data_IF_331750869026
#
_entry.id   IF_331750869026
#
_cell.length_a   1.000
_cell.length_b   1.000
_cell.length_c   1.000
_cell.angle_alpha   90.00
_cell.angle_beta   90.00
_cell.angle_gamma   90.00
#
_symmetry.space_group_name_H-M   'P 1'
#
loop_
_entity.id
_entity.type
_entity.pdbx_description
1 polymer ?
#
# COMPACT_ATOMS: atom_id res chain seq x y z
N UNK A 1 -10.89 5.90 -15.19
CA UNK A 1 -9.95 6.28 -14.10
C UNK A 1 -9.73 5.70 -13.00
N UNK A 2 -10.61 4.61 -12.43
CA UNK A 2 -10.21 3.70 -10.92
C UNK A 2 -9.25 2.79 -11.50
N UNK A 3 -9.32 2.02 -12.68
CA UNK A 3 -7.99 1.06 -12.73
C UNK A 3 -6.74 2.05 -13.41
N UNK A 4 -6.38 3.12 -13.88
CA UNK A 4 -5.28 3.78 -13.94
C UNK A 4 -4.78 4.30 -12.77
N UNK A 5 -5.52 4.28 -11.88
CA UNK A 5 -4.81 4.86 -10.59
C UNK A 5 -4.38 3.63 -9.65
N UNK A 6 -4.94 2.55 -9.74
CA UNK A 6 -4.57 1.42 -9.34
C UNK A 6 -3.46 0.75 -9.48
N UNK A 7 -3.37 0.90 -10.87
CA UNK A 7 -2.10 0.21 -11.43
C UNK A 7 -0.87 1.64 -10.92
N UNK A 8 -1.37 2.93 -11.53
CA UNK A 8 -0.10 3.56 -11.00
C UNK A 8 0.56 4.38 -10.16
N UNK A 9 -0.52 4.44 -8.88
CA UNK A 9 0.02 4.70 -7.43
C UNK A 9 1.67 3.21 -6.80
N UNK A 10 0.90 1.92 -7.17
CA UNK A 10 1.87 0.61 -6.80
C UNK A 10 3.01 1.22 -7.92
N UNK A 11 3.01 0.83 -9.27
CA UNK A 11 4.15 1.31 -10.28
C UNK A 11 4.96 2.44 -10.01
N UNK A 12 4.56 3.19 -9.68
CA UNK A 12 5.18 4.69 -9.34
C UNK A 12 5.89 4.89 -8.15
N UNK A 13 5.46 4.32 -7.13
CA UNK A 13 6.13 3.63 -5.74
C UNK A 13 7.27 2.83 -6.04
N UNK A 14 6.98 1.72 -6.70
CA UNK A 14 8.20 0.64 -7.16
C UNK A 14 9.08 1.14 -8.21
N UNK A 15 9.04 1.96 -8.74
CA UNK A 15 10.38 3.02 -9.78
C UNK A 15 10.96 3.77 -8.61
N UNK A 16 9.78 4.56 -7.44
CA UNK A 16 10.74 5.15 -6.35
C UNK A 16 11.77 4.59 -5.73
N UNK A 17 11.43 3.47 -4.90
CA UNK A 17 11.81 2.51 -4.28
C UNK A 17 13.04 1.88 -4.44
N UNK A 18 13.71 1.77 -5.93
CA UNK A 18 14.76 1.71 -7.12
C UNK A 18 15.85 2.35 -6.54
N UNK A 19 15.67 3.58 -6.13
CA UNK A 19 16.20 5.19 -6.41
C UNK A 19 16.67 4.78 -4.70
N UNK A 20 16.21 3.64 -3.80
CA UNK A 20 16.12 4.14 -2.45
C UNK A 20 17.43 3.67 -1.85
N UNK A 21 18.34 4.63 -1.19
CA UNK A 21 19.66 4.37 -0.67
C UNK A 21 19.98 3.00 0.24
N UNK A 22 20.74 2.62 0.62
CA UNK A 22 20.91 0.76 1.52
C UNK A 22 21.84 2.37 2.41
N UNK A 23 21.65 2.69 3.84
CA UNK A 23 22.40 2.87 4.59
C UNK A 23 22.87 1.99 5.62
N UNK A 24 23.71 2.22 6.06
CA UNK A 24 24.06 1.08 7.14
C UNK A 24 23.50 1.50 8.57
N UNK A 25 22.45 0.97 9.09
CA UNK A 25 21.39 1.35 9.89
C UNK A 25 22.16 1.95 11.44
N UNK A 26 23.82 0.89 11.92
CA UNK A 26 24.46 1.45 13.15
C UNK A 26 25.40 2.69 12.75
N UNK A 27 25.41 3.36 11.04
CA UNK A 27 25.65 4.69 11.22
C UNK A 27 25.20 5.58 10.08
N UNK A 28 23.84 5.66 10.49
CA UNK A 28 23.21 6.68 9.57
C UNK A 28 23.30 7.96 9.16
N UNK A 29 24.43 8.84 9.79
CA UNK A 29 25.03 9.73 9.41
C UNK A 29 26.41 9.66 8.14
N UNK A 30 26.93 8.61 8.81
CA UNK A 30 28.57 9.00 7.68
C UNK A 30 27.74 7.88 5.99
N UNK A 31 26.61 6.80 6.29
CA UNK A 31 25.98 6.77 5.42
C UNK A 31 25.22 7.40 4.17
N UNK A 32 24.79 8.51 4.71
CA UNK A 32 23.93 9.56 4.20
C UNK A 32 24.65 10.98 3.74
N UNK A 33 25.67 11.50 4.29
CA UNK A 33 26.02 12.28 4.11
C UNK A 33 26.33 13.27 2.84
N UNK A 34 26.88 12.20 2.22
CA UNK A 34 27.71 12.89 0.62
C UNK A 34 25.84 12.44 0.28
N UNK A 35 24.38 12.13 0.22
CA UNK A 35 24.12 12.47 -0.95
C UNK A 35 22.67 12.26 0.13
N UNK A 36 22.50 13.18 1.19
CA UNK A 36 20.88 13.40 1.91
C UNK A 36 20.02 13.96 1.03
N UNK A 37 20.29 14.36 -0.07
CA UNK A 37 19.16 15.28 -1.16
C UNK A 37 18.42 13.95 -1.67
N UNK A 38 18.95 12.91 -1.87
CA UNK A 38 18.33 11.57 -2.58
C UNK A 38 17.55 11.01 -1.51
N UNK A 39 17.84 10.94 -0.68
CA UNK A 39 17.11 9.92 0.76
C UNK A 39 15.95 11.31 1.06
N UNK A 40 15.92 12.04 1.09
CA UNK A 40 14.99 13.32 1.32
C UNK A 40 13.64 13.19 0.01
N UNK A 41 14.35 13.00 -1.40
CA UNK A 41 13.47 12.94 -2.65
C UNK A 41 12.88 11.71 -2.44
N UNK A 42 13.19 10.50 -2.05
CA UNK A 42 12.86 9.16 -1.57
C UNK A 42 11.48 9.26 -0.63
N UNK A 43 11.99 9.75 0.48
CA UNK A 43 11.49 9.35 1.80
C UNK A 43 9.81 10.67 1.59
N UNK A 44 10.18 11.44 0.97
CA UNK A 44 9.26 12.68 0.84
C UNK A 44 8.20 11.73 -0.26
N UNK A 45 8.46 11.50 -1.47
CA UNK A 45 7.29 10.24 -2.35
C UNK A 45 7.08 9.46 -1.82
N UNK A 46 8.02 8.99 -1.12
CA UNK A 46 7.15 7.35 -0.17
C UNK A 46 6.03 7.42 0.39
N UNK A 47 6.15 9.07 1.36
CA UNK A 47 4.89 9.63 2.33
C UNK A 47 3.91 10.06 1.42
N UNK A 48 4.39 10.94 0.25
CA UNK A 48 2.34 10.64 -0.48
C UNK A 48 2.28 9.84 -1.17
N UNK A 49 3.10 8.84 -1.50
CA UNK A 49 2.69 7.01 -2.20
C UNK A 49 2.05 6.52 -0.95
N UNK A 50 2.36 6.75 -0.04
CA UNK A 50 2.05 5.83 1.08
C UNK A 50 0.34 6.54 1.47
N UNK A 51 0.45 7.54 1.44
CA UNK A 51 -1.37 8.20 1.01
C UNK A 51 -2.29 7.56 0.32
N UNK A 52 -1.54 7.60 -1.30
CA UNK A 52 -2.48 7.64 -2.42
C UNK A 52 -2.46 5.58 -2.29
N UNK A 53 -1.40 4.75 -1.46
CA UNK A 53 -1.69 3.49 -1.64
C UNK A 53 -2.69 3.10 -0.69
N UNK A 54 -2.95 3.57 0.56
CA UNK A 54 -3.97 3.71 1.32
C UNK A 54 -5.11 3.74 0.62
N UNK A 55 -5.68 4.73 -0.14
CA UNK A 55 -6.69 5.29 -1.44
C UNK A 55 -6.49 3.90 -1.98
N UNK A 56 -5.47 3.55 -2.43
CA UNK A 56 -5.94 2.59 -3.81
C UNK A 56 -6.51 1.47 -3.08
N UNK A 57 -6.26 0.73 -1.82
CA UNK A 57 -6.32 -0.06 -1.40
C UNK A 57 -8.13 0.11 -1.08
N UNK A 58 -8.46 1.40 -0.35
CA UNK A 58 -9.96 1.48 -0.11
C UNK A 58 -10.56 1.48 -1.38
N UNK A 59 -10.27 2.10 -2.53
CA UNK A 59 -10.37 1.78 -3.93
C UNK A 59 -11.26 0.68 -4.04
N UNK A 60 -9.90 -0.43 -3.86
CA UNK A 60 -9.83 -1.78 -4.69
C UNK A 60 -11.42 -2.59 -4.16
N UNK A 61 -11.53 -2.33 -2.55
CA UNK A 61 -12.71 -3.05 -2.36
C UNK A 61 -13.79 -2.67 -2.21
N UNK A 62 -14.21 -1.00 -2.62
CA UNK A 62 -15.23 -0.39 -2.83
C UNK A 62 -16.42 -0.99 -3.49
N UNK A 63 -17.67 -1.12 -3.09
CA UNK A 63 -18.83 -1.86 -3.55
C UNK A 63 -18.59 -3.13 -3.08
N UNK A 64 -17.62 -3.46 -2.19
CA UNK A 64 -17.71 -4.93 -1.59
C UNK A 64 -18.29 -5.09 -0.82
N UNK A 65 -19.22 -6.19 -0.45
CA UNK A 65 -19.75 -5.79 1.13
C UNK A 65 -19.04 -7.00 1.92
N UNK A 66 -19.50 -6.90 3.32
CA UNK A 66 -19.05 -7.43 4.38
C UNK A 66 -17.77 -7.45 5.05
N UNK A 67 -17.78 -8.19 6.15
CA UNK A 67 -16.72 -7.88 7.11
C UNK A 67 -15.58 -7.54 6.27
N UNK A 68 -14.84 -8.25 5.90
CA UNK A 68 -13.76 -8.35 5.12
C UNK A 68 -12.68 -7.12 4.41
N UNK A 69 -13.97 -6.26 3.98
CA UNK A 69 -14.11 -5.06 3.17
C UNK A 69 -13.95 -4.00 3.81
N UNK A 70 -14.74 -3.89 4.90
CA UNK A 70 -13.99 -3.21 6.35
C UNK A 70 -12.69 -2.86 6.75
N UNK A 71 -12.60 -4.42 7.31
CA UNK A 71 -11.30 -4.26 7.86
C UNK A 71 -10.52 -4.31 7.01
N UNK A 72 -10.39 -4.01 5.84
CA UNK A 72 -9.31 -3.86 5.10
C UNK A 72 -9.39 -2.10 4.41
N UNK A 73 -10.32 -1.28 4.61
CA UNK A 73 -10.43 -0.57 5.07
C UNK A 73 -9.87 0.31 5.51
N UNK A 74 -10.12 -0.12 6.88
CA UNK A 74 -9.72 0.20 8.40
C UNK A 74 -8.09 0.41 8.31
N UNK A 75 -7.28 -1.06 8.18
CA UNK A 75 -6.27 -1.12 7.82
C UNK A 75 -5.57 -0.56 7.43
N UNK A 76 -6.16 -0.19 5.81
CA UNK A 76 -5.59 0.80 4.91
C UNK A 76 -5.01 2.14 6.03
N UNK A 77 -6.05 2.68 6.35
CA UNK A 77 -6.16 4.16 7.21
C UNK A 77 -5.00 3.76 8.43
N UNK A 78 -5.40 2.29 9.04
CA UNK A 78 -4.25 2.48 9.94
C UNK A 78 -3.15 2.42 9.23
N UNK A 79 -2.44 2.12 8.08
CA UNK A 79 -1.33 1.80 7.97
C UNK A 79 -0.59 3.50 6.85
N UNK A 80 -1.95 4.05 6.95
CA UNK A 80 -1.36 5.31 6.02
C UNK A 80 -0.76 6.36 7.12
N UNK A 81 -1.79 6.45 8.46
CA UNK A 81 -1.33 7.37 9.43
C UNK A 81 -0.12 6.93 9.84
N UNK A 82 0.24 5.44 10.45
CA UNK A 82 0.95 5.32 11.01
C UNK A 82 2.50 4.70 10.34
N UNK A 83 2.54 4.55 9.51
CA UNK A 83 3.77 4.03 8.44
C UNK A 83 4.08 5.46 7.66
N UNK A 84 2.99 6.39 7.60
CA UNK A 84 3.14 7.64 7.22
C UNK A 84 3.73 8.29 8.43
N UNK A 85 3.80 8.17 9.51
CA UNK A 85 4.26 9.21 11.03
C UNK A 85 5.63 8.81 10.78
N UNK A 86 5.80 7.38 10.87
CA UNK A 86 6.85 6.72 10.81
C UNK A 86 7.87 7.26 9.40
N UNK A 87 7.61 7.05 8.49
CA UNK A 87 8.57 7.34 6.97
C UNK A 87 8.57 9.06 7.45
N UNK A 88 7.74 10.00 8.20
CA UNK A 88 7.97 11.21 7.81
C UNK A 88 9.36 11.30 9.46
N UNK A 89 9.28 10.68 9.94
CA UNK A 89 10.30 10.73 11.71
C UNK A 89 11.81 10.36 11.15
N UNK A 90 11.90 9.37 10.27
CA UNK A 90 12.90 8.26 10.06
C UNK A 90 13.46 8.51 8.63
N UNK A 91 12.64 8.86 7.51
CA UNK A 91 12.78 9.13 6.32
C UNK A 91 13.28 10.75 6.44
N UNK A 92 12.05 11.77 6.85
CA UNK A 92 12.28 12.95 6.29
C UNK A 92 13.27 13.82 7.39
N UNK A 93 12.66 13.32 8.97
CA UNK A 93 13.26 14.09 9.76
C UNK A 93 14.77 13.84 9.60
N UNK A 94 15.18 12.37 9.80
CA UNK A 94 16.87 12.13 9.64
C UNK A 94 17.24 12.38 8.45
N UNK A 95 16.72 12.92 7.31
CA UNK A 95 17.64 13.16 6.00
C UNK A 95 17.97 15.06 5.63
N UNK A 96 16.86 15.57 7.06
CA UNK A 96 16.76 16.97 7.27
C UNK A 96 18.06 17.39 8.36
N UNK A 97 18.33 16.62 9.36
CA UNK A 97 18.99 16.79 10.27
C UNK A 97 20.35 16.46 9.73
N UNK A 98 20.68 15.26 8.93
CA UNK A 98 21.95 15.13 7.98
C UNK A 98 22.13 16.30 7.50
N UNK A 99 21.07 16.83 7.01
CA UNK A 99 21.59 18.29 5.33
C UNK A 99 22.30 19.63 6.82
N UNK A 100 21.39 19.59 8.13
CA UNK A 100 21.87 20.41 8.97
C UNK A 100 23.16 20.43 9.17
N UNK A 101 23.58 19.04 9.85
CA UNK A 101 24.71 18.03 10.43
C UNK A 101 25.91 18.88 9.18
N UNK A 102 25.72 18.40 8.18
CA UNK A 102 26.59 18.69 6.99
C UNK A 102 27.16 20.33 6.51
N UNK A 103 26.16 21.23 7.22
CA UNK A 103 26.66 22.42 7.60
C UNK A 103 26.83 23.13 8.59
N UNK A 104 27.20 22.28 9.76
CA UNK A 104 27.40 22.53 10.96
C UNK A 104 29.23 23.08 10.88
N UNK A 105 29.62 23.17 11.65
CA UNK A 105 31.33 23.39 12.50
C UNK A 105 31.44 22.16 12.81
N UNK A 106 33.13 21.80 12.44
CA UNK A 106 33.43 20.54 12.33
C UNK A 106 33.33 20.06 14.11
N UNK A 107 33.75 20.76 14.74
CA UNK A 107 33.93 20.40 16.28
C UNK A 107 31.75 20.22 16.72
N UNK A 108 31.17 20.51 15.88
CA UNK A 108 29.89 19.93 16.34
C UNK A 108 29.35 18.75 15.74
N UNK A 109 30.00 18.35 14.46
CA UNK A 109 29.45 17.13 14.14
C UNK A 109 29.47 16.28 14.61
N UNK A 110 30.17 16.01 15.34
CA UNK A 110 30.14 14.42 16.14
C UNK A 110 28.78 14.52 17.31
N UNK A 111 28.86 15.24 17.74
CA UNK A 111 27.06 15.58 18.47
C UNK A 111 26.33 15.55 17.56
N UNK A 112 25.90 16.30 16.22
CA UNK A 112 24.77 16.41 14.91
C UNK A 112 25.03 14.75 14.55
N UNK A 113 26.11 14.56 14.36
CA UNK A 113 25.95 12.53 13.81
C UNK A 113 25.40 11.58 15.13
N UNK A 114 25.76 11.90 16.36
CA UNK A 114 25.01 11.03 17.80
C UNK A 114 23.23 11.72 17.97
N UNK A 115 23.09 12.58 17.18
CA UNK A 115 21.64 13.08 17.28
C UNK A 115 20.82 12.33 16.32
N UNK A 116 21.47 12.28 14.58
CA UNK A 116 20.78 11.87 13.87
C UNK A 116 20.70 10.27 14.47
N UNK A 117 21.78 9.67 14.99
CA UNK A 117 21.75 7.99 15.15
C UNK A 117 20.36 7.60 16.13
N UNK A 118 20.03 8.72 17.43
CA UNK A 118 19.13 8.70 17.97
C UNK A 118 17.97 8.90 17.80
N UNK A 119 17.87 9.87 16.38
CA UNK A 119 16.41 9.73 16.06
C UNK A 119 16.19 8.58 15.36
N UNK A 120 17.00 8.00 14.18
CA UNK A 120 16.75 6.83 13.83
C UNK A 120 16.47 6.04 14.61
N UNK A 121 16.89 5.35 15.78
CA UNK A 121 16.87 4.32 16.91
C UNK A 121 15.54 4.76 17.50
N UNK A 122 14.74 5.51 17.63
CA UNK A 122 13.78 6.02 18.66
C UNK A 122 13.11 5.29 18.24
N UNK A 123 12.54 4.36 19.44
CA UNK A 123 11.34 3.51 19.55
C UNK A 123 9.75 3.99 19.46
N UNK A 124 9.66 5.10 19.53
CA UNK A 124 8.31 5.63 19.20
C UNK A 124 8.27 5.56 17.71
N UNK A 125 9.63 6.11 17.05
CA UNK A 125 9.16 6.15 15.41
C UNK A 125 9.10 4.70 14.38
N UNK A 126 10.39 3.84 15.03
CA UNK A 126 10.81 2.61 14.59
C UNK A 126 9.62 2.01 14.81
N UNK A 127 9.70 1.38 16.20
CA UNK A 127 9.40 0.39 16.53
C UNK A 127 7.84 -0.01 16.83
N UNK A 128 7.20 1.70 17.47
CA UNK A 128 5.65 1.80 17.38
C UNK A 128 4.88 1.92 16.37
N UNK A 129 5.37 3.12 15.47
CA UNK A 129 4.60 3.51 14.16
C UNK A 129 4.74 3.01 12.85
N UNK A 130 5.81 2.66 12.88
CA UNK A 130 6.15 1.57 11.42
C UNK A 130 5.73 0.42 11.83
N UNK A 131 5.97 -0.38 13.10
CA UNK A 131 5.08 -1.58 13.43
C UNK A 131 3.57 -1.41 13.27
N UNK A 132 3.06 -0.69 13.92
CA UNK A 132 1.57 -0.42 14.09
C UNK A 132 0.69 -0.31 12.61
N UNK A 133 1.94 0.70 11.80
CA UNK A 133 1.37 0.88 10.07
C UNK A 133 1.98 -0.30 9.06
N UNK A 134 2.65 -1.04 9.56
CA UNK A 134 2.79 -2.34 8.90
C UNK A 134 2.04 -3.37 9.16
N UNK A 135 1.55 -3.01 10.56
CA UNK A 135 0.15 -4.24 10.70
C UNK A 135 -1.10 -4.23 10.20
N UNK A 136 -0.62 -3.06 9.97
CA UNK A 136 -2.77 -2.27 9.34
C UNK A 136 -2.27 -2.42 8.05
N UNK A 137 -0.67 -2.31 7.04
CA UNK A 137 -0.89 -2.67 5.39
C UNK A 137 -1.32 -4.41 5.72
N UNK A 138 -0.39 -5.48 6.35
CA UNK A 138 -0.95 -6.54 6.09
C UNK A 138 -2.37 -7.09 6.11
N UNK A 139 -3.05 -6.24 7.40
CA UNK A 139 -4.26 -6.13 7.31
C UNK A 139 -5.31 -6.01 6.57
N UNK A 140 -4.66 -4.92 5.96
CA UNK A 140 -5.59 -4.12 4.92
C UNK A 140 -5.14 -5.14 3.67
N UNK A 141 -4.59 -5.76 3.01
CA UNK A 141 -4.19 -6.90 2.10
C UNK A 141 -4.68 -7.97 1.78
N UNK A 142 -4.49 -8.74 3.50
CA UNK A 142 -5.11 -10.06 3.46
C UNK A 142 -6.38 -9.84 3.28
N UNK A 143 -7.34 -8.80 4.53
CA UNK A 143 -8.53 -8.55 4.23
C UNK A 143 -9.35 -7.96 2.82
N UNK A 144 -8.29 -7.18 2.08
CA UNK A 144 -8.62 -7.32 0.61
C UNK A 144 -8.94 -8.20 -0.05
N UNK A 145 -7.64 -9.59 0.02
CA UNK A 145 -7.34 -10.66 -0.55
C UNK A 145 -8.76 -11.67 -0.32
N UNK A 146 -9.37 -11.55 1.09
CA UNK A 146 -10.35 -12.47 1.33
C UNK A 146 -11.62 -11.51 0.91
N UNK A 147 -11.56 -10.59 0.86
CA UNK A 147 -12.88 -10.10 0.46
C UNK A 147 -13.14 -9.75 -1.61
N UNK A 148 -11.92 -9.76 -2.26
CA UNK A 148 -12.27 -10.21 -4.31
C UNK A 148 -12.56 -11.72 -3.90
N UNK A 149 -11.94 -12.43 -3.00
CA UNK A 149 -12.05 -14.15 -2.96
C UNK A 149 -13.23 -14.57 -3.10
N UNK A 150 -13.80 -13.96 -1.54
CA UNK A 150 -15.75 -14.06 -1.53
C UNK A 150 -16.49 -13.58 -2.57
N UNK A 151 -15.60 -12.53 -3.40
CA UNK A 151 -16.44 -12.26 -4.52
C UNK A 151 -16.18 -12.79 -6.14
N UNK A 152 -15.96 -13.45 -5.87
CA UNK A 152 -15.83 -14.42 -6.94
C UNK A 152 -14.43 -14.24 -8.06
N UNK A 153 -13.16 -13.71 -7.09
CA UNK A 153 -11.99 -13.59 -7.76
C UNK A 153 -10.98 -15.02 -8.04
N UNK A 154 -10.15 -14.82 -8.75
CA UNK A 154 -9.23 -15.97 -9.05
C UNK A 154 -8.29 -15.82 -8.04
N UNK A 155 -7.86 -17.40 -7.69
CA UNK A 155 -6.83 -17.54 -6.59
C UNK A 155 -5.74 -16.94 -6.88
N UNK A 156 -5.61 -16.52 -8.15
CA UNK A 156 -4.16 -15.88 -8.43
C UNK A 156 -4.01 -14.11 -7.94
N UNK A 157 -5.00 -13.70 -7.96
CA UNK A 157 -5.44 -12.30 -7.80
C UNK A 157 -5.27 -12.63 -6.01
N UNK A 158 -6.07 -13.23 -5.35
CA UNK A 158 -6.19 -13.33 -4.04
C UNK A 158 -4.50 -13.92 -3.56
N UNK A 159 -3.76 -14.50 -4.06
CA UNK A 159 -2.22 -14.95 -3.83
C UNK A 159 -1.40 -13.44 -3.87
N UNK A 160 -1.39 -13.00 -5.02
CA UNK A 160 -0.61 -11.95 -5.35
C UNK A 160 -1.34 -10.32 -4.25
N UNK A 161 -2.52 -10.30 -3.76
CA UNK A 161 -2.45 -9.33 -2.89
C UNK A 161 -1.90 -9.75 -1.70
N UNK A 162 -2.13 -10.91 -1.01
CA UNK A 162 -1.82 -11.40 -0.01
C UNK A 162 -0.03 -11.15 -0.33
N UNK A 163 0.61 -11.81 -1.32
CA UNK A 163 2.08 -11.16 -1.52
C UNK A 163 2.24 -10.20 -1.36
N UNK A 164 1.59 -9.14 -1.65
CA UNK A 164 1.50 -7.40 -1.29
C UNK A 164 2.24 -7.00 0.07
N UNK A 165 1.86 -7.81 0.41
CA UNK A 165 2.35 -7.83 2.35
C UNK A 165 3.87 -7.05 2.26
N UNK A 166 4.83 -8.02 1.07
CA UNK A 166 6.05 -8.17 1.39
C UNK A 166 6.73 -6.51 1.42
N UNK A 167 5.99 -5.47 0.88
CA UNK A 167 6.36 -4.59 0.46
C UNK A 167 6.80 -3.23 1.92
N UNK A 168 6.30 -4.06 3.04
CA UNK A 168 7.13 -3.60 4.37
C UNK A 168 8.39 -3.21 4.78
N UNK A 169 9.06 -4.28 3.89
CA UNK A 169 10.40 -4.72 3.56
C UNK A 169 10.77 -3.62 2.32
N UNK A 170 10.76 -2.36 2.52
CA UNK A 170 10.21 -1.35 1.81
C UNK A 170 12.11 -0.95 0.55
N UNK A 171 13.16 -1.40 1.08
CA UNK A 171 13.93 -1.50 0.39
C UNK A 171 14.13 -2.32 -1.09
N UNK A 172 15.19 -2.16 -1.61
CA UNK A 172 15.30 -2.94 -3.52
C UNK A 172 16.10 -3.95 -2.85
N UNK A 173 15.60 -5.09 -3.45
CA UNK A 173 14.53 -5.66 -4.00
C UNK A 173 13.11 -6.08 -3.89
N UNK A 174 12.92 -6.17 -2.33
CA UNK A 174 12.08 -6.72 -2.13
C UNK A 174 10.32 -5.81 -2.06
N UNK A 175 10.78 -4.55 -1.14
CA UNK A 175 9.59 -3.54 -1.43
C UNK A 175 8.99 -3.38 -2.92
N UNK A 176 9.81 -3.33 -4.08
CA UNK A 176 9.04 -3.27 -5.50
C UNK A 176 8.84 -4.49 -5.71
N UNK A 177 9.03 -5.29 -5.75
CA UNK A 177 8.49 -6.68 -5.75
C UNK A 177 7.21 -7.23 -4.71
N UNK A 178 6.90 -6.50 -4.33
CA UNK A 178 5.43 -6.24 -3.03
C UNK A 178 4.91 -5.47 -3.94
N UNK A 179 5.12 -4.49 -4.16
CA UNK A 179 4.27 -3.73 -4.84
C UNK A 179 4.25 -3.79 -6.68
N UNK A 180 4.56 -4.46 -7.15
CA UNK A 180 4.47 -5.32 -8.02
C UNK A 180 3.51 -6.51 -8.29
N UNK A 181 3.39 -6.99 -7.32
CA UNK A 181 2.42 -8.23 -7.11
C UNK A 181 1.07 -7.32 -6.63
N UNK A 182 0.76 -6.62 -5.95
CA UNK A 182 -0.22 -5.83 -5.94
C UNK A 182 -1.17 -5.20 -7.53
N UNK A 183 0.05 -4.60 -8.48
CA UNK A 183 -0.41 -4.50 -9.32
C UNK A 183 -0.48 -5.39 -10.46
N UNK A 184 -0.03 -6.57 -10.01
CA UNK A 184 -0.13 -7.52 -11.33
C UNK A 184 -1.83 -8.55 -10.79
N UNK A 185 -2.03 -8.60 -9.19
CA UNK A 185 -3.26 -8.80 -8.69
C UNK A 185 -4.55 -8.29 -9.30
N UNK A 186 -4.36 -6.99 -9.24
CA UNK A 186 -5.41 -5.92 -10.14
C UNK A 186 -5.55 -6.23 -11.99
N UNK A 187 -4.40 -6.87 -12.28
CA UNK A 187 -4.82 -6.79 -13.83
C UNK A 187 -5.23 -7.69 -13.87
N UNK A 188 -4.95 -8.76 -12.88
CA UNK A 188 -5.88 -10.01 -12.51
C UNK A 188 -6.94 -9.77 -12.96
N UNK A 189 -7.52 -9.09 -11.87
CA UNK A 189 -8.91 -8.82 -11.49
C UNK A 189 -9.64 -8.25 -12.51
N UNK A 190 -8.95 -7.30 -12.93
CA UNK A 190 -9.77 -6.90 -14.40
C UNK A 190 -9.46 -7.78 -15.70
N UNK A 191 -9.08 -8.43 -15.67
CA UNK A 191 -9.40 -9.84 -16.96
C UNK A 191 -10.31 -10.72 -16.60
N UNK A 192 -10.80 -10.90 -15.24
CA UNK A 192 -11.41 -12.05 -15.12
C UNK A 192 -12.97 -11.54 -14.91
N UNK A 193 -13.87 -12.95 -15.83
CA UNK A 193 -14.78 -12.40 -16.14
C UNK A 193 -15.80 -12.44 -15.13
N UNK A 194 -16.59 -11.30 -15.36
CA UNK A 194 -17.65 -10.93 -13.56
C UNK A 194 -18.32 -12.01 -13.15
N UNK A 195 -18.33 -13.33 -12.96
CA UNK A 195 -19.42 -14.40 -12.93
C UNK A 195 -20.27 -13.87 -12.45
N UNK A 196 -21.82 -13.62 -13.27
CA UNK A 196 -22.89 -13.47 -12.28
C UNK A 196 -24.18 -11.98 -12.29
N UNK A 197 -24.58 -11.61 -13.58
CA UNK A 197 -25.50 -11.34 -13.56
C UNK A 197 -26.13 -11.87 -14.75
N UNK A 198 -26.09 -12.91 -15.54
CA UNK A 198 -26.83 -13.70 -16.63
C UNK A 198 -27.75 -14.61 -16.53
N UNK A 199 -27.96 -14.74 -14.63
CA UNK A 199 -28.73 -15.75 -14.62
C UNK A 199 -30.37 -15.53 -14.74
N UNK A 200 -30.11 -14.56 -13.90
CA UNK A 200 -31.98 -13.53 -13.41
C UNK A 200 -32.99 -13.60 -14.78
N UNK A 201 -32.04 -13.06 -15.66
CA UNK A 201 -33.08 -12.60 -17.20
C UNK A 201 -33.43 -13.97 -18.10
N UNK A 202 -32.65 -15.40 -17.78
CA UNK A 202 -33.49 -16.28 -17.88
C UNK A 202 -35.30 -17.19 -17.50
N UNK A 203 -35.29 -16.98 -16.31
CA UNK A 203 -36.21 -17.39 -15.47
C UNK A 203 -37.42 -16.87 -15.91
N UNK A 204 -37.62 -15.11 -15.99
CA UNK A 204 -38.93 -14.29 -16.42
C UNK A 204 -39.22 -14.40 -18.40
N UNK A 205 -38.73 -15.03 -18.63
CA UNK A 205 -39.43 -15.30 -20.05
C UNK A 205 -40.11 -16.35 -20.13
N UNK A 206 -40.27 -17.67 -19.54
CA UNK A 206 -40.56 -18.97 -20.07
C UNK A 206 -42.13 -18.52 -18.79
N UNK A 207 -42.87 -17.91 -18.23
CA UNK A 207 -43.96 -17.88 -17.30
C UNK A 207 -44.86 -16.72 -17.97
N UNK A 208 -45.64 -16.82 -19.33
CA UNK A 208 -46.57 -16.09 -19.56
C UNK A 208 -47.05 -16.44 -20.84
N UNK A 209 -47.53 -17.87 -20.43
CA UNK A 209 -48.78 -18.28 -21.23
C UNK A 209 -49.99 -17.42 -20.83
N UNK A 210 -50.60 -16.90 -21.81
CA UNK A 210 -52.13 -16.12 -21.12
C UNK A 210 -53.10 -17.38 -21.29
N UNK A 211 -53.63 -17.77 -20.61
CA UNK A 211 -54.88 -18.79 -20.67
C UNK A 211 -56.21 -18.05 -20.81
N UNK A 212 -56.08 -17.59 -22.08
CA UNK A 212 -57.49 -17.32 -22.22
C UNK A 212 -58.49 -18.25 -22.21
N UNK A 213 -59.84 -18.11 -21.43
CA UNK A 213 -61.01 -18.90 -20.85
C UNK A 213 -61.95 -18.66 -22.12
N UNK A 214 -62.60 -19.85 -22.21
CA UNK A 214 -63.76 -19.19 -23.33
C UNK A 214 -65.11 -19.10 -22.79
N UNK A 215 -65.60 -17.62 -23.60
CA UNK A 215 -66.86 -16.69 -23.43
C UNK A 215 -67.69 -18.23 -23.54
N UNK A 216 -68.99 -18.58 -22.72
CA UNK A 216 -70.18 -19.28 -22.89
C UNK A 216 -70.83 -17.90 -22.85
N UNK A 217 -71.85 -18.25 -24.26
CA UNK A 217 -73.12 -17.21 -24.11
C UNK A 217 -74.21 -17.47 -23.39
#
# INVERSE_FOLDING_TARGET
MRRAFLLAVPLAWAVLLLFHPNPDPGDMYDSLRDEPGRWLTVHLGTLFLIGLMGAAVYLLVDGLPGTAAKISRVGAGVFAVFYGAGEAIQGIGVGVLVQHVNQAPESERVAGARAVQALWDNPVSDDLAVTIGAIGWAVAVFAAAAAVHRAGAPLAATVLLGLSSIVLMHAPPIGPVGLLCFAAAVVVLDRSPRRGVDHDNRTTATGRTVRRGPHRA
#
